data_IF_435452340276
#
_entry.id   IF_435452340276
#
_cell.length_a   1.000
_cell.length_b   1.000
_cell.length_c   1.000
_cell.angle_alpha   90.00
_cell.angle_beta   90.00
_cell.angle_gamma   90.00
#
_symmetry.space_group_name_H-M   'P 1'
#
loop_
_entity.id
_entity.type
_entity.pdbx_description
1 polymer ?
#
# COMPACT_ATOMS: atom_id res chain seq x y z
N UNK A 1 -2.87 46.47 -36.04
CA UNK A 1 -3.05 45.14 -36.09
C UNK A 1 -2.67 44.53 -34.58
N UNK A 2 -3.08 43.06 -34.50
CA UNK A 2 -2.83 42.15 -32.90
C UNK A 2 -0.90 41.48 -33.47
N UNK A 3 -0.13 42.29 -32.04
CA UNK A 3 0.34 40.46 -31.97
C UNK A 3 1.18 40.55 -30.37
N UNK A 4 -0.09 39.82 -29.71
CA UNK A 4 -0.22 39.04 -27.87
C UNK A 4 1.56 38.30 -28.30
N UNK A 5 2.61 38.76 -27.85
CA UNK A 5 3.72 37.66 -27.56
C UNK A 5 3.73 37.16 -26.21
N UNK A 6 2.96 36.09 -26.34
CA UNK A 6 2.33 34.95 -25.20
C UNK A 6 3.65 34.26 -25.74
N UNK A 7 4.40 34.48 -24.23
CA UNK A 7 5.57 33.85 -23.54
C UNK A 7 4.96 32.30 -22.77
N UNK A 8 4.81 31.26 -23.84
CA UNK A 8 4.35 29.93 -23.65
C UNK A 8 5.32 29.42 -22.75
N UNK A 9 5.15 29.53 -21.17
CA UNK A 9 5.92 28.67 -20.27
C UNK A 9 5.70 27.33 -20.58
N UNK A 10 6.60 26.89 -20.95
CA UNK A 10 6.33 25.17 -21.39
C UNK A 10 6.98 24.62 -20.03
N UNK A 11 5.71 24.35 -18.91
CA UNK A 11 6.19 23.85 -17.38
C UNK A 11 5.90 22.38 -17.80
N UNK A 12 7.34 21.54 -18.14
CA UNK A 12 7.24 20.43 -18.30
C UNK A 12 6.79 19.77 -17.47
N UNK A 13 5.87 19.50 -16.53
CA UNK A 13 5.65 18.76 -15.92
C UNK A 13 5.77 17.05 -16.17
N UNK A 14 7.39 16.86 -15.51
CA UNK A 14 7.72 15.62 -15.57
C UNK A 14 6.63 15.37 -14.55
N UNK A 15 5.38 14.43 -15.19
CA UNK A 15 5.14 13.66 -14.08
C UNK A 15 5.52 12.07 -13.74
N UNK A 16 7.09 12.36 -12.86
CA UNK A 16 7.85 11.61 -12.62
C UNK A 16 6.93 10.95 -11.63
N UNK A 17 6.75 9.54 -11.92
CA UNK A 17 5.78 8.79 -11.14
C UNK A 17 6.54 8.24 -9.86
N UNK A 18 6.57 9.21 -8.79
CA UNK A 18 7.53 9.37 -7.92
C UNK A 18 6.98 7.83 -7.24
N UNK A 19 7.63 7.19 -6.35
CA UNK A 19 7.17 6.08 -5.86
C UNK A 19 6.61 6.76 -4.95
N UNK A 20 5.25 6.12 -4.75
CA UNK A 20 4.16 6.29 -3.37
C UNK A 20 4.95 5.97 -2.27
N UNK A 21 5.81 6.81 -2.12
CA UNK A 21 6.26 6.48 -0.04
C UNK A 21 5.02 6.28 0.39
N UNK A 22 5.03 5.16 1.29
CA UNK A 22 3.90 4.99 1.97
C UNK A 22 3.76 6.27 3.30
N UNK A 23 2.86 6.98 3.15
CA UNK A 23 2.75 7.76 4.09
C UNK A 23 2.53 7.42 5.78
N UNK A 24 3.30 7.79 6.29
CA UNK A 24 2.90 7.60 7.61
C UNK A 24 1.58 7.33 8.22
N UNK A 25 0.29 6.99 9.11
CA UNK A 25 -0.87 7.28 9.61
C UNK A 25 -1.09 6.46 10.67
N UNK A 26 -1.94 7.23 11.43
CA UNK A 26 -2.66 6.49 12.46
C UNK A 26 -4.07 6.16 12.02
N UNK A 27 -4.00 4.38 12.51
CA UNK A 27 -5.35 3.66 12.53
C UNK A 27 -5.61 2.91 13.99
N UNK A 28 -6.51 2.67 14.24
CA UNK A 28 -7.48 2.59 15.06
C UNK A 28 -6.52 2.80 16.80
N UNK A 29 -6.03 3.88 16.78
CA UNK A 29 -5.04 3.93 17.94
C UNK A 29 -3.25 3.54 17.86
N UNK A 30 -2.87 3.02 16.46
CA UNK A 30 -1.98 2.19 16.17
C UNK A 30 -1.31 3.14 15.44
N UNK A 31 0.48 3.95 15.54
CA UNK A 31 0.62 4.42 14.76
C UNK A 31 1.39 3.42 13.50
N UNK A 32 1.38 3.92 12.01
CA UNK A 32 2.11 2.90 11.16
C UNK A 32 2.94 3.77 10.55
N UNK A 33 4.62 3.84 10.50
CA UNK A 33 5.49 4.33 9.75
C UNK A 33 5.37 3.79 8.60
N UNK A 34 6.11 4.51 7.73
CA UNK A 34 6.36 4.08 6.50
C UNK A 34 7.53 2.67 6.37
N UNK A 35 8.33 3.11 7.27
CA UNK A 35 9.24 1.81 7.67
C UNK A 35 8.24 0.03 8.11
N UNK A 36 7.20 0.62 8.69
CA UNK A 36 6.33 -0.81 8.92
C UNK A 36 5.84 -1.36 7.85
N UNK A 37 5.45 -0.05 7.13
CA UNK A 37 4.59 -0.48 5.88
C UNK A 37 5.64 -1.34 5.32
N UNK A 38 6.65 -0.61 4.67
CA UNK A 38 7.39 -1.40 3.97
C UNK A 38 7.76 -2.89 4.62
N UNK A 39 8.13 -2.51 6.11
CA UNK A 39 8.15 -4.39 5.97
C UNK A 39 7.35 -5.15 5.97
N UNK A 40 5.70 -5.14 6.06
CA UNK A 40 4.73 -5.51 6.22
C UNK A 40 4.48 -5.98 4.67
N UNK A 41 4.88 -5.00 3.68
CA UNK A 41 4.95 -5.02 2.39
C UNK A 41 6.11 -5.99 1.62
N UNK A 42 6.86 -6.16 2.39
CA UNK A 42 8.37 -6.97 1.88
C UNK A 42 7.65 -7.94 2.70
N UNK A 43 7.60 -8.65 3.83
CA UNK A 43 7.25 -9.56 4.42
C UNK A 43 5.83 -10.51 3.59
N UNK A 44 5.01 -9.81 3.01
CA UNK A 44 4.22 -10.42 1.98
C UNK A 44 4.72 -11.03 1.32
N UNK A 45 5.47 -9.97 0.39
CA UNK A 45 6.03 -10.65 -1.02
C UNK A 45 6.87 -11.80 -0.71
N UNK A 46 7.54 -11.79 0.10
CA UNK A 46 8.41 -12.71 0.81
C UNK A 46 7.52 -14.55 0.78
N UNK A 47 6.41 -13.88 1.51
CA UNK A 47 5.66 -15.19 2.52
C UNK A 47 4.88 -15.41 0.78
N UNK A 48 5.39 -15.89 -0.19
CA UNK A 48 4.71 -15.97 -0.94
C UNK A 48 3.68 -15.60 -2.08
N UNK A 49 3.50 -13.93 -1.77
CA UNK A 49 2.95 -13.09 -2.47
C UNK A 49 3.15 -13.17 -3.95
N UNK A 50 4.92 -13.01 -4.27
CA UNK A 50 4.97 -12.77 -5.46
C UNK A 50 4.62 -14.03 -6.09
N UNK A 51 4.96 -15.35 -5.75
CA UNK A 51 4.54 -16.79 -5.69
C UNK A 51 2.75 -16.32 -6.90
N UNK A 52 1.87 -16.00 -6.56
CA UNK A 52 0.41 -15.90 -6.45
C UNK A 52 0.08 -14.58 -6.98
N UNK A 53 0.95 -13.72 -7.90
CA UNK A 53 0.86 -12.67 -8.44
C UNK A 53 0.60 -11.03 -8.15
N UNK A 54 1.18 -11.05 -6.97
CA UNK A 54 1.02 -9.94 -6.03
C UNK A 54 2.40 -9.12 -6.31
N UNK A 55 1.91 -7.82 -7.00
CA UNK A 55 3.15 -6.79 -7.53
C UNK A 55 3.38 -5.92 -6.29
N UNK A 56 2.40 -5.09 -5.31
CA UNK A 56 2.38 -4.04 -4.91
C UNK A 56 1.67 -4.30 -3.29
N UNK A 57 1.80 -3.60 -2.44
CA UNK A 57 1.15 -4.02 -1.17
C UNK A 57 1.24 -2.72 -0.78
N UNK A 58 -0.53 -2.14 -0.10
CA UNK A 58 -0.32 -0.97 0.46
C UNK A 58 -1.38 -1.12 1.90
N UNK A 59 -0.69 -0.30 2.54
CA UNK A 59 -1.77 -0.28 3.77
C UNK A 59 -2.48 0.77 4.43
N UNK A 60 -3.71 0.72 4.07
CA UNK A 60 -4.68 1.84 4.75
C UNK A 60 -5.43 2.29 6.09
N UNK A 61 -5.92 2.85 6.26
CA UNK A 61 -7.23 3.03 7.16
C UNK A 61 -8.64 3.57 6.20
N UNK A 62 -9.40 2.29 7.76
CA UNK A 62 -10.78 2.64 7.03
C UNK A 62 -11.65 2.35 8.22
N UNK A 63 -12.04 3.42 8.70
CA UNK A 63 -12.90 3.05 9.89
C UNK A 63 -11.83 2.47 11.46
N UNK A 64 -11.23 2.71 11.62
CA UNK A 64 -10.27 2.30 12.35
C UNK A 64 -9.89 0.73 12.07
N UNK A 65 -10.00 0.13 10.79
CA UNK A 65 -9.26 -1.34 10.64
C UNK A 65 -7.96 -0.63 9.49
N UNK A 66 -6.99 -1.66 9.93
CA UNK A 66 -6.14 -1.55 8.84
C UNK A 66 -6.51 -2.67 7.64
N UNK A 67 -6.53 -1.88 6.56
CA UNK A 67 -6.43 -2.44 5.32
C UNK A 67 -5.45 -2.89 4.63
N UNK A 68 -4.95 -4.20 4.26
CA UNK A 68 -3.77 -4.78 3.59
C UNK A 68 -4.19 -5.12 2.55
N UNK A 69 -3.71 -3.65 1.31
CA UNK A 69 -4.49 -4.15 -0.08
C UNK A 69 -3.06 -4.66 -1.27
N UNK A 70 -3.58 -5.81 -1.36
CA UNK A 70 -3.00 -6.59 -2.44
C UNK A 70 -2.92 -6.16 -4.02
N UNK A 71 -2.27 -5.42 -4.61
CA UNK A 71 -2.27 -5.16 -6.15
C UNK A 71 -1.60 -6.28 -6.80
N UNK A 72 -2.13 -7.25 -7.89
CA UNK A 72 -2.01 -8.19 -8.10
C UNK A 72 -3.08 -9.20 -8.84
N UNK A 73 -2.60 -10.37 -9.61
CA UNK A 73 -3.91 -11.16 -9.74
C UNK A 73 -4.58 -11.63 -9.17
N UNK A 74 -5.98 -12.32 -9.58
CA UNK A 74 -6.69 -12.96 -9.20
C UNK A 74 -6.18 -14.15 -8.16
N UNK A 75 -5.05 -14.65 -8.91
CA UNK A 75 -4.65 -15.85 -7.64
C UNK A 75 -4.22 -15.25 -6.45
N UNK A 76 -3.61 -14.29 -5.86
CA UNK A 76 -3.31 -13.63 -4.40
C UNK A 76 -5.19 -13.50 -3.57
N UNK A 77 -6.15 -13.86 -4.50
CA UNK A 77 -7.65 -13.99 -3.99
C UNK A 77 -7.79 -15.04 -3.09
N UNK A 78 -7.02 -16.30 -3.15
CA UNK A 78 -6.78 -17.37 -2.50
C UNK A 78 -7.21 -17.25 -0.99
N UNK A 79 -8.47 -18.10 0.26
CA UNK A 79 -8.52 -17.79 1.16
C UNK A 79 -7.02 -18.02 1.91
N UNK A 80 -6.39 -18.76 2.01
CA UNK A 80 -5.41 -19.60 2.56
C UNK A 80 -4.28 -18.77 2.83
N UNK A 81 -3.91 -17.91 1.61
CA UNK A 81 -2.94 -16.75 1.67
C UNK A 81 -3.55 -15.18 2.16
N UNK A 82 -4.54 -15.10 2.21
CA UNK A 82 -5.35 -14.14 3.02
C UNK A 82 -5.22 -14.02 4.58
N UNK A 83 -5.62 -15.20 4.92
CA UNK A 83 -5.51 -15.74 6.46
C UNK A 83 -3.84 -15.40 6.72
N UNK A 84 -3.30 -16.29 6.32
CA UNK A 84 -1.29 -16.54 6.28
C UNK A 84 -1.32 -14.69 6.49
N UNK A 85 -1.32 -13.71 5.51
CA UNK A 85 -0.81 -12.73 5.27
C UNK A 85 -1.99 -11.86 6.37
N UNK A 86 -2.57 -11.93 6.76
CA UNK A 86 -3.31 -11.47 7.81
C UNK A 86 -2.56 -11.72 9.11
N UNK A 87 -2.54 -13.10 9.39
CA UNK A 87 -1.49 -13.32 10.52
C UNK A 87 -0.67 -12.56 10.44
N UNK A 88 0.38 -12.36 9.47
CA UNK A 88 1.57 -11.91 9.85
C UNK A 88 1.59 -10.22 10.06
N UNK A 89 0.79 -9.83 9.44
CA UNK A 89 0.22 -8.00 9.85
C UNK A 89 0.14 -8.12 10.95
N UNK A 90 -1.23 -9.52 11.92
CA UNK A 90 -1.23 -9.04 13.32
C UNK A 90 0.07 -8.97 13.99
N UNK A 91 0.35 -10.05 13.71
CA UNK A 91 1.83 -10.39 14.54
C UNK A 91 3.32 -9.41 14.11
N UNK A 92 3.51 -8.29 13.40
CA UNK A 92 4.01 -7.62 12.72
C UNK A 92 3.21 -5.92 13.29
N UNK A 93 2.32 -5.94 13.21
CA UNK A 93 1.94 -4.77 13.94
C UNK A 93 1.32 -4.31 15.50
N UNK A 94 1.35 -5.92 15.90
CA UNK A 94 1.00 -6.40 17.16
C UNK A 94 -0.48 -5.30 17.80
N UNK A 95 -1.59 -5.68 16.86
CA UNK A 95 -3.19 -5.25 16.57
C UNK A 95 -3.36 -6.91 16.83
N UNK A 96 -5.16 -6.26 17.59
CA UNK A 96 -6.02 -7.75 17.29
C UNK A 96 -6.67 -7.85 15.55
N UNK A 97 -6.94 -9.23 15.55
CA UNK A 97 -7.47 -9.95 14.20
C UNK A 97 -7.88 -9.11 13.52
N UNK A 98 -8.93 -8.10 14.33
CA UNK A 98 -10.43 -7.75 13.89
C UNK A 98 -9.80 -6.21 13.67
N UNK A 99 -8.87 -6.05 13.58
CA UNK A 99 -8.08 -4.80 13.40
C UNK A 99 -7.46 -4.54 11.99
N UNK A 100 -7.46 -5.92 11.15
CA UNK A 100 -6.68 -6.19 10.17
C UNK A 100 -7.44 -6.50 9.34
N UNK A 101 -7.25 -6.52 8.03
CA UNK A 101 -8.37 -7.07 6.83
C UNK A 101 -6.62 -6.86 5.20
N UNK A 102 -7.12 -8.30 4.99
CA UNK A 102 -6.58 -8.21 3.87
C UNK A 102 -7.13 -8.40 2.67
N UNK A 103 -7.27 -7.51 1.33
CA UNK A 103 -7.92 -7.73 0.56
C UNK A 103 -7.59 -7.34 -1.03
#
# INVERSE_FOLDING_TARGET
MKKTAGKLLVLCFCAGAWPVMAQPFTCGGKFLGSDTQAELAQAIIEDGGRAVGVQRVFTICQKGVIHVVLDGNNEAATPSYKKRWQQRAVALLQVPTDKVTVR
#
